data_IF_701287290583
#
_entry.id   IF_701287290583
#
_cell.length_a   1.000
_cell.length_b   1.000
_cell.length_c   1.000
_cell.angle_alpha   90.00
_cell.angle_beta   90.00
_cell.angle_gamma   90.00
#
_symmetry.space_group_name_H-M   'P 1'
#
loop_
_entity.id
_entity.type
_entity.pdbx_description
1 polymer ?
#
# COMPACT_ATOMS: atom_id res chain seq x y z
N UNK A 1 -17.80 -41.63 -40.09
CA UNK A 1 -18.73 -42.14 -38.66
C UNK A 1 -18.31 -41.43 -37.54
N UNK A 2 -17.12 -41.85 -37.39
CA UNK A 2 -16.29 -41.66 -35.91
C UNK A 2 -15.95 -40.11 -36.09
N UNK A 3 -15.21 -40.12 -37.22
CA UNK A 3 -14.50 -38.65 -37.19
C UNK A 3 -15.32 -37.52 -36.60
N UNK A 4 -16.13 -37.35 -37.35
CA UNK A 4 -17.53 -36.59 -36.83
C UNK A 4 -18.22 -36.38 -35.63
N UNK A 5 -18.15 -37.65 -34.69
CA UNK A 5 -17.97 -37.92 -33.56
C UNK A 5 -17.35 -37.02 -32.36
N UNK A 6 -15.86 -37.53 -33.13
CA UNK A 6 -14.52 -37.30 -32.24
C UNK A 6 -14.46 -35.63 -32.19
N UNK A 7 -15.02 -34.99 -33.48
CA UNK A 7 -14.65 -33.40 -33.23
C UNK A 7 -16.31 -32.97 -32.81
N UNK A 8 -17.48 -33.19 -32.50
CA UNK A 8 -18.21 -32.61 -32.11
C UNK A 8 -18.13 -32.62 -30.43
N UNK A 9 -17.63 -34.00 -30.26
CA UNK A 9 -17.14 -34.21 -28.75
C UNK A 9 -16.07 -33.11 -27.86
N UNK A 10 -14.85 -33.00 -28.87
CA UNK A 10 -13.58 -32.04 -28.82
C UNK A 10 -14.37 -30.53 -28.65
N UNK A 11 -15.31 -29.94 -29.29
CA UNK A 11 -15.77 -28.73 -29.60
C UNK A 11 -16.53 -28.74 -28.33
N UNK A 12 -17.72 -29.45 -28.09
CA UNK A 12 -18.24 -29.57 -26.51
C UNK A 12 -17.26 -29.01 -25.33
N UNK A 13 -16.22 -30.09 -25.33
CA UNK A 13 -15.27 -29.57 -23.87
C UNK A 13 -14.52 -28.73 -23.98
N UNK A 14 -14.06 -27.71 -24.93
CA UNK A 14 -13.42 -26.42 -25.69
C UNK A 14 -14.64 -25.35 -25.02
N UNK A 15 -16.31 -25.41 -24.85
CA UNK A 15 -17.14 -24.82 -24.45
C UNK A 15 -17.40 -24.61 -22.81
N UNK A 16 -16.83 -25.95 -21.92
CA UNK A 16 -17.27 -26.15 -20.87
C UNK A 16 -15.75 -25.25 -20.18
N UNK A 17 -14.79 -25.10 -20.73
CA UNK A 17 -13.31 -24.72 -20.16
C UNK A 17 -13.66 -22.77 -20.18
N UNK A 18 -14.44 -22.05 -20.93
CA UNK A 18 -15.04 -20.77 -21.23
C UNK A 18 -16.05 -20.74 -20.31
N UNK A 19 -16.31 -21.29 -19.52
CA UNK A 19 -17.26 -20.64 -18.56
C UNK A 19 -16.69 -19.55 -18.00
N UNK A 20 -17.69 -18.30 -18.36
CA UNK A 20 -17.05 -16.91 -17.37
C UNK A 20 -16.47 -17.13 -15.75
N UNK A 21 -15.49 -16.85 -15.53
CA UNK A 21 -15.08 -16.63 -13.73
C UNK A 21 -16.35 -16.02 -13.44
N UNK A 22 -17.16 -16.48 -12.31
CA UNK A 22 -17.99 -15.21 -11.83
C UNK A 22 -17.47 -14.69 -11.00
N UNK A 23 -17.14 -13.39 -11.76
CA UNK A 23 -16.48 -12.31 -10.43
C UNK A 23 -17.69 -12.29 -9.21
N UNK A 24 -17.18 -12.66 -8.35
CA UNK A 24 -17.85 -12.16 -7.31
C UNK A 24 -18.04 -10.74 -7.03
N UNK A 25 -19.21 -10.21 -7.08
CA UNK A 25 -19.80 -9.05 -7.47
C UNK A 25 -19.51 -8.57 -5.70
N UNK A 26 -18.57 -8.50 -4.98
CA UNK A 26 -17.99 -8.04 -3.76
C UNK A 26 -18.85 -6.32 -4.08
N UNK A 27 -19.30 -6.38 -2.65
CA UNK A 27 -19.74 -4.64 -2.93
C UNK A 27 -18.73 -4.35 -1.99
N UNK A 28 -18.77 -2.88 -2.85
CA UNK A 28 -17.32 -2.13 -1.99
C UNK A 28 -17.48 -2.01 -0.53
N UNK A 29 -15.97 -2.19 0.05
CA UNK A 29 -15.65 -2.01 1.66
C UNK A 29 -16.50 -0.73 1.91
N UNK A 30 -17.16 -0.50 2.94
CA UNK A 30 -18.01 1.04 3.40
C UNK A 30 -16.46 1.60 4.14
N UNK A 31 -16.38 2.46 4.70
CA UNK A 31 -15.69 3.91 4.90
C UNK A 31 -16.43 4.06 6.86
N UNK A 32 -15.98 3.32 8.07
CA UNK A 32 -16.90 3.79 9.31
C UNK A 32 -16.02 5.39 9.60
N UNK A 33 -15.09 5.47 9.46
CA UNK A 33 -14.34 6.40 10.40
C UNK A 33 -13.15 6.86 9.19
N UNK A 34 -12.96 8.17 8.85
CA UNK A 34 -12.02 9.08 8.21
C UNK A 34 -11.91 10.59 8.92
N UNK A 35 -10.86 10.46 9.14
CA UNK A 35 -9.62 11.91 9.10
C UNK A 35 -8.49 12.46 7.97
N UNK A 36 -8.78 13.27 7.78
CA UNK A 36 -7.88 14.29 7.01
C UNK A 36 -7.75 15.70 7.12
N UNK A 37 -6.87 16.10 8.00
CA UNK A 37 -6.34 17.00 8.87
C UNK A 37 -5.21 17.95 7.91
N UNK A 38 -5.54 18.68 7.39
CA UNK A 38 -3.59 19.60 6.57
C UNK A 38 -3.40 20.87 7.27
N UNK A 39 -2.31 21.03 7.81
CA UNK A 39 -2.32 22.55 7.84
C UNK A 39 -1.71 23.24 7.06
N UNK A 40 -1.21 24.45 7.35
CA UNK A 40 -0.59 25.21 6.87
C UNK A 40 0.55 25.60 6.31
N UNK A 41 1.32 24.95 6.93
CA UNK A 41 3.00 24.31 7.23
C UNK A 41 3.35 23.00 6.16
N UNK A 42 2.55 22.69 5.81
CA UNK A 42 2.40 21.43 5.31
C UNK A 42 2.01 20.16 5.92
N UNK A 43 2.02 19.70 7.39
CA UNK A 43 1.94 18.68 8.03
C UNK A 43 0.77 18.34 7.80
N UNK A 44 0.21 17.17 8.04
CA UNK A 44 -0.57 16.57 8.08
C UNK A 44 -1.09 15.66 9.01
N UNK A 45 -2.40 15.07 9.64
CA UNK A 45 -3.07 13.71 10.18
C UNK A 45 -3.73 13.58 9.48
N UNK A 46 -4.26 11.98 9.08
CA UNK A 46 -4.63 11.12 7.86
C UNK A 46 -5.31 10.20 8.74
N UNK A 47 -6.35 9.36 8.65
CA UNK A 47 -6.49 8.34 9.27
C UNK A 47 -8.05 7.57 8.39
N UNK A 48 -7.88 6.29 8.46
CA UNK A 48 -9.37 5.88 8.28
C UNK A 48 -9.62 4.44 8.70
N UNK A 49 -10.87 3.89 8.69
CA UNK A 49 -11.01 2.65 9.28
C UNK A 49 -12.17 1.97 8.46
N UNK A 50 -12.07 0.80 7.70
CA UNK A 50 -12.78 -0.08 6.77
C UNK A 50 -14.03 -1.01 7.43
N UNK A 51 -15.11 -0.87 6.86
CA UNK A 51 -16.11 -2.26 7.34
C UNK A 51 -15.75 -3.52 7.97
N UNK A 52 -14.49 -3.94 7.01
CA UNK A 52 -13.55 -4.66 6.57
C UNK A 52 -12.30 -5.18 7.37
N UNK A 53 -12.29 -3.87 8.17
CA UNK A 53 -11.09 -3.35 9.93
C UNK A 53 -10.20 -3.51 9.15
N UNK A 54 -10.16 -3.25 7.43
CA UNK A 54 -8.54 -2.49 7.43
C UNK A 54 -9.06 -0.76 7.94
N UNK A 55 -7.18 -0.35 8.25
CA UNK A 55 -7.41 0.76 8.70
C UNK A 55 -6.05 1.18 8.69
N UNK A 56 -5.77 2.52 8.59
CA UNK A 56 -4.36 3.13 8.39
C UNK A 56 -4.71 4.48 9.21
N UNK A 57 -3.51 4.77 9.71
CA UNK A 57 -3.14 6.10 10.30
C UNK A 57 -1.94 6.62 9.93
N UNK A 58 -1.58 7.99 9.98
CA UNK A 58 -0.56 8.46 9.73
C UNK A 58 -0.60 9.97 10.14
N UNK A 59 0.60 10.15 10.57
CA UNK A 59 1.22 11.81 11.28
C UNK A 59 2.64 12.39 10.17
N UNK A 60 2.11 13.25 9.37
CA UNK A 60 3.35 14.31 9.26
C UNK A 60 3.41 15.43 9.33
N UNK A 61 4.86 15.78 9.51
CA UNK A 61 5.77 16.47 10.27
C UNK A 61 6.69 17.15 9.42
N UNK A 62 6.54 19.09 9.06
CA UNK A 62 7.70 19.52 8.09
C UNK A 62 8.81 19.19 9.04
N UNK A 63 10.06 19.21 8.09
CA UNK A 63 11.17 19.14 8.81
C UNK A 63 12.09 20.34 7.66
N UNK A 64 13.04 20.89 8.44
CA UNK A 64 13.88 21.95 7.76
C UNK A 64 13.11 23.16 6.93
N UNK A 65 11.61 23.26 7.40
CA UNK A 65 10.80 24.55 7.14
C UNK A 65 11.69 25.60 6.13
N UNK A 66 11.12 26.10 5.20
CA UNK A 66 11.92 26.99 4.57
C UNK A 66 13.41 27.21 4.04
N UNK A 67 13.94 25.68 3.93
CA UNK A 67 15.35 26.03 3.02
C UNK A 67 15.17 24.56 2.26
N UNK A 68 16.30 24.72 1.20
CA UNK A 68 16.49 23.80 0.30
C UNK A 68 15.81 22.37 0.72
N UNK A 69 16.75 21.88 1.50
CA UNK A 69 16.14 20.54 2.28
C UNK A 69 14.87 20.70 3.31
N UNK A 70 14.04 21.30 3.02
CA UNK A 70 12.44 21.04 3.55
C UNK A 70 12.09 19.33 3.00
N UNK A 71 11.72 18.70 3.60
CA UNK A 71 11.07 17.70 3.42
C UNK A 71 9.77 17.04 4.78
N UNK A 72 9.32 16.11 4.64
CA UNK A 72 7.97 16.02 5.15
C UNK A 72 8.81 14.18 6.18
N UNK A 73 8.49 14.16 7.20
CA UNK A 73 8.76 13.47 7.92
C UNK A 73 7.40 12.60 8.56
N UNK A 74 7.12 11.06 7.82
CA UNK A 74 5.80 10.69 8.07
C UNK A 74 6.10 9.55 8.91
N UNK A 75 5.12 9.03 9.52
CA UNK A 75 5.39 8.01 10.82
C UNK A 75 3.70 7.81 10.93
N UNK A 76 3.35 6.18 10.43
CA UNK A 76 2.30 5.63 10.56
C UNK A 76 1.88 3.99 10.56
N UNK A 77 0.65 3.60 10.50
CA UNK A 77 0.77 2.00 10.43
C UNK A 77 -0.40 1.91 9.59
N UNK A 78 0.17 0.57 8.65
CA UNK A 78 -1.37 -0.10 8.06
C UNK A 78 -1.86 -1.02 8.45
N UNK A 79 -3.36 -1.53 8.51
CA UNK A 79 -3.60 -2.98 9.24
C UNK A 79 -4.71 -3.84 8.44
N UNK A 80 -4.67 -4.94 7.67
CA UNK A 80 -5.51 -5.51 7.65
C UNK A 80 -5.78 -7.48 8.00
N UNK A 81 -6.79 -7.77 7.70
CA UNK A 81 -6.96 -9.43 7.90
C UNK A 81 -6.18 -9.71 6.78
N UNK A 82 -5.26 -10.93 6.76
CA UNK A 82 -5.02 -11.80 5.69
C UNK A 82 -6.08 -12.94 5.52
N UNK A 83 -5.37 -13.89 4.39
CA UNK A 83 -6.57 -14.79 3.82
C UNK A 83 -7.06 -16.00 5.39
N UNK A 84 -6.29 -15.80 6.32
CA UNK A 84 -6.60 -16.80 7.38
C UNK A 84 -7.29 -15.60 8.71
N UNK A 85 -7.72 -15.05 8.57
CA UNK A 85 -8.45 -14.10 8.92
C UNK A 85 -7.42 -13.49 10.75
N UNK A 86 -5.92 -13.37 10.59
CA UNK A 86 -4.75 -12.79 11.25
C UNK A 86 -4.41 -11.33 10.92
N UNK A 87 -4.95 -11.00 11.62
CA UNK A 87 -4.10 -9.46 12.05
C UNK A 87 -3.23 -9.13 10.94
N UNK A 88 -2.77 -8.27 10.29
CA UNK A 88 -1.43 -7.68 9.74
C UNK A 88 -1.10 -6.84 10.21
N UNK A 89 -0.38 -6.02 10.99
CA UNK A 89 -0.03 -4.41 10.69
C UNK A 89 1.50 -4.57 10.70
N UNK A 90 1.92 -3.25 10.10
CA UNK A 90 2.64 -3.00 9.55
C UNK A 90 3.04 -1.54 9.96
N UNK A 91 4.06 -1.23 10.88
CA UNK A 91 4.59 -0.17 11.06
C UNK A 91 5.43 0.56 10.26
N UNK A 92 5.59 2.23 10.07
CA UNK A 92 6.59 2.63 9.26
C UNK A 92 6.95 3.90 9.39
N UNK A 93 8.19 4.54 9.00
CA UNK A 93 8.95 5.75 9.36
C UNK A 93 8.89 6.08 7.59
N UNK A 94 8.88 7.57 7.30
CA UNK A 94 9.42 7.52 5.95
C UNK A 94 9.91 9.44 6.32
N UNK A 95 10.99 9.43 5.57
CA UNK A 95 12.12 10.77 5.32
C UNK A 95 12.68 11.16 4.03
N UNK A 96 12.99 11.96 4.12
CA UNK A 96 14.37 12.71 3.11
C UNK A 96 15.60 10.96 3.19
N UNK A 97 15.41 10.37 3.68
CA UNK A 97 16.24 9.12 3.57
C UNK A 97 15.46 7.68 3.30
N UNK A 98 14.32 7.71 2.80
CA UNK A 98 13.70 6.78 2.42
C UNK A 98 12.09 6.46 3.14
N UNK A 99 11.95 4.92 3.03
CA UNK A 99 10.92 4.31 3.66
C UNK A 99 11.00 2.93 4.19
N UNK A 100 11.36 3.20 5.63
CA UNK A 100 11.63 2.16 6.88
C UNK A 100 9.77 1.29 7.00
N UNK A 101 9.73 -0.07 6.93
CA UNK A 101 8.58 -0.34 7.39
C UNK A 101 9.26 -1.53 8.36
N UNK A 102 8.27 -1.62 9.18
CA UNK A 102 8.38 -3.26 10.55
C UNK A 102 6.87 -3.47 10.54
N UNK A 103 6.99 -4.96 10.88
CA UNK A 103 6.10 -5.82 11.13
C UNK A 103 5.86 -7.20 10.58
N UNK A 104 4.84 -8.14 11.41
CA UNK A 104 4.73 -9.44 10.70
C UNK A 104 4.73 -9.80 9.81
N UNK A 105 4.08 -9.08 8.70
CA UNK A 105 4.58 -9.28 7.28
C UNK A 105 6.14 -8.71 6.15
N UNK A 106 6.65 -7.85 7.33
CA UNK A 106 7.65 -7.55 6.76
C UNK A 106 9.34 -8.63 7.26
N UNK A 107 9.97 -9.16 6.25
CA UNK A 107 11.00 -10.05 6.88
C UNK A 107 11.67 -9.38 7.26
N UNK A 108 12.13 -9.25 8.65
CA UNK A 108 13.56 -9.00 9.15
C UNK A 108 14.89 -8.53 8.50
N UNK A 109 15.20 -8.88 7.71
CA UNK A 109 16.15 -8.68 7.04
C UNK A 109 16.25 -7.16 5.87
N UNK A 110 14.67 -6.83 5.94
CA UNK A 110 14.35 -5.99 4.78
C UNK A 110 14.12 -4.83 5.88
N UNK A 111 13.75 -4.72 6.66
CA UNK A 111 13.34 -3.76 7.84
C UNK A 111 15.11 -3.20 8.27
N UNK A 112 15.59 -3.77 8.78
CA UNK A 112 17.39 -4.11 8.88
C UNK A 112 17.99 -3.18 8.01
N UNK A 113 17.72 -3.51 6.34
CA UNK A 113 18.09 -3.44 5.02
C UNK A 113 18.00 -1.76 5.04
N UNK A 114 16.23 -1.59 5.18
CA UNK A 114 16.05 0.01 5.08
C UNK A 114 16.34 1.06 6.03
N UNK A 115 16.57 0.11 7.55
CA UNK A 115 17.07 0.77 8.43
C UNK A 115 18.74 1.49 8.09
N UNK A 116 19.05 0.31 7.57
CA UNK A 116 20.86 0.79 7.73
C UNK A 116 20.77 1.81 6.72
N UNK A 117 20.10 1.55 5.19
CA UNK A 117 20.54 2.73 3.98
C UNK A 117 19.50 3.83 4.59
N UNK A 118 19.07 3.98 5.54
CA UNK A 118 18.31 5.32 6.46
C UNK A 118 19.33 5.96 7.28
N UNK A 119 20.16 5.28 8.12
CA UNK A 119 20.51 5.74 8.79
C UNK A 119 22.40 6.22 7.81
N UNK A 120 22.69 5.52 6.49
CA UNK A 120 23.73 5.74 6.25
C UNK A 120 24.64 6.09 4.92
N UNK A 121 23.01 6.71 3.98
CA UNK A 121 22.80 7.58 3.32
C UNK A 121 22.95 9.38 3.61
N UNK A 122 23.61 10.38 3.08
CA UNK A 122 23.69 11.52 2.20
C UNK A 122 22.36 11.10 1.18
N UNK A 123 21.50 11.74 0.53
CA UNK A 123 20.35 11.43 -0.32
C UNK A 123 21.18 10.74 -1.10
N UNK A 124 20.52 9.49 -2.02
CA UNK A 124 21.01 9.58 -3.38
C UNK A 124 20.31 10.50 -4.12
N UNK A 125 21.36 11.19 -5.21
CA UNK A 125 20.97 12.56 -5.87
C UNK A 125 19.92 12.15 -6.71
N UNK A 126 18.70 12.43 -6.46
CA UNK A 126 17.28 11.91 -6.84
C UNK A 126 17.16 13.29 -7.40
N UNK A 127 17.27 13.49 -8.90
CA UNK A 127 16.86 15.09 -9.00
C UNK A 127 15.26 15.03 -9.50
N UNK A 128 14.49 15.14 -7.86
CA UNK A 128 13.23 15.20 -7.84
C UNK A 128 13.33 17.13 -8.06
N UNK A 129 12.53 17.59 -9.03
CA UNK A 129 12.23 18.82 -8.54
C UNK A 129 11.18 18.83 -7.78
N UNK A 130 11.16 19.64 -7.34
CA UNK A 130 10.32 20.16 -5.79
C UNK A 130 9.11 20.18 -6.57
N UNK A 131 7.99 19.54 -6.26
CA UNK A 131 6.53 20.28 -6.80
C UNK A 131 6.08 21.48 -6.62
N UNK A 132 5.85 22.88 -7.24
CA UNK A 132 5.71 24.36 -7.16
C UNK A 132 4.26 23.66 -5.31
N UNK A 133 4.85 24.90 -4.38
CA UNK A 133 3.59 24.92 -3.10
C UNK A 133 2.57 25.54 -4.31
N UNK A 134 1.08 24.65 -4.09
CA UNK A 134 -0.45 24.89 -5.06
C UNK A 134 -0.83 25.68 -3.57
#
# INVERSE_FOLDING_TARGET
>A
MFKIVFISLALCLAVVLSAPVDHVDQPPVAILESTHEKHEDGSYNFSYLGEDGTHRHEEAVVRNQGTENEYLEISGSYSYFDANGKEVVVNYKADDHGFVPEGGAILPQISLAAKQVSEQVSQPDLDYDKPPKV
#
